data_IF_001811394697
#
_entry.id   IF_001811394697
#
_cell.length_a   1.000
_cell.length_b   1.000
_cell.length_c   1.000
_cell.angle_alpha   90.00
_cell.angle_beta   90.00
_cell.angle_gamma   90.00
#
_symmetry.space_group_name_H-M   'P 1'
#
loop_
_entity.id
_entity.type
_entity.pdbx_description
1 polymer ?
#
# COMPACT_ATOMS: atom_id res chain seq x y z
N UNK A 1 4.36 -11.42 60.08
CA UNK A 1 5.02 -11.64 58.97
C UNK A 1 4.68 -10.61 57.80
N UNK A 2 6.27 -10.13 57.46
CA UNK A 2 7.06 -9.01 56.94
C UNK A 2 6.82 -9.51 56.05
N UNK A 3 6.80 -8.35 54.55
CA UNK A 3 6.86 -8.54 53.16
C UNK A 3 7.82 -8.84 52.68
N UNK A 4 7.67 -9.50 51.43
CA UNK A 4 9.07 -9.39 50.58
C UNK A 4 8.22 -9.03 49.43
N UNK A 5 8.70 -7.86 49.00
CA UNK A 5 8.79 -7.08 47.71
C UNK A 5 9.93 -7.88 46.91
N UNK A 6 9.45 -8.31 45.87
CA UNK A 6 9.95 -8.71 44.73
C UNK A 6 10.36 -7.95 44.05
N UNK A 7 12.07 -7.74 43.73
CA UNK A 7 12.87 -6.54 43.18
C UNK A 7 13.23 -6.14 41.66
N UNK A 8 13.09 -5.49 41.04
CA UNK A 8 13.29 -4.90 39.74
C UNK A 8 13.77 -5.92 38.48
N UNK A 9 14.82 -7.32 39.36
CA UNK A 9 15.55 -7.76 38.11
C UNK A 9 15.24 -9.02 38.07
N UNK A 10 13.31 -9.29 38.23
CA UNK A 10 12.87 -10.47 38.22
C UNK A 10 11.94 -10.17 37.02
N UNK A 11 11.43 -9.41 36.16
CA UNK A 11 10.40 -8.97 35.77
C UNK A 11 11.31 -9.02 34.02
N UNK A 12 12.73 -9.59 33.91
CA UNK A 12 13.30 -9.52 32.81
C UNK A 12 13.59 -11.31 32.69
N UNK A 13 13.31 -11.98 32.49
CA UNK A 13 13.09 -13.58 32.14
C UNK A 13 12.21 -14.22 31.68
N UNK A 14 11.05 -13.79 31.30
CA UNK A 14 9.75 -14.88 30.96
C UNK A 14 9.61 -14.17 29.42
N UNK A 15 10.01 -14.57 28.62
CA UNK A 15 10.49 -14.81 26.96
C UNK A 15 10.91 -16.20 27.46
N UNK A 16 9.72 -17.10 26.66
CA UNK A 16 9.43 -18.49 26.51
C UNK A 16 9.11 -19.59 27.38
N UNK A 17 8.73 -19.92 26.82
CA UNK A 17 7.95 -21.82 27.06
C UNK A 17 6.52 -22.05 26.63
N UNK A 18 6.18 -22.15 25.42
CA UNK A 18 4.64 -23.10 25.22
C UNK A 18 4.56 -23.75 26.46
N UNK A 19 3.23 -23.44 27.06
CA UNK A 19 2.12 -24.64 27.53
C UNK A 19 1.07 -23.47 28.13
N UNK A 20 -0.37 -24.01 28.20
CA UNK A 20 -1.80 -23.97 28.35
C UNK A 20 -1.20 -24.34 29.97
N UNK A 21 -2.34 -23.24 30.70
CA UNK A 21 -3.06 -23.76 32.19
C UNK A 21 -4.26 -22.78 32.71
N UNK A 22 -5.08 -22.51 32.23
CA UNK A 22 -6.67 -22.21 32.43
C UNK A 22 -6.32 -21.68 34.44
N UNK A 23 -6.96 -20.76 34.90
CA UNK A 23 -8.55 -20.73 35.69
C UNK A 23 -8.81 -19.37 36.18
N UNK A 24 -10.25 -18.81 35.62
CA UNK A 24 -11.05 -18.56 36.75
C UNK A 24 -9.91 -16.88 37.25
N UNK A 25 -10.69 -15.90 36.89
CA UNK A 25 -10.86 -14.58 37.18
C UNK A 25 -10.63 -13.48 36.62
N UNK A 26 -11.39 -12.71 35.94
CA UNK A 26 -11.38 -12.10 34.73
C UNK A 26 -10.34 -10.68 35.56
N UNK A 27 -8.79 -10.79 35.41
CA UNK A 27 -7.81 -9.54 35.52
C UNK A 27 -7.65 -9.25 34.24
N UNK A 28 -7.84 -8.65 33.52
CA UNK A 28 -7.70 -7.58 31.97
C UNK A 28 -6.44 -7.30 32.39
N UNK A 29 -5.18 -8.14 32.15
CA UNK A 29 -3.84 -7.66 31.64
C UNK A 29 -3.77 -7.20 30.16
N UNK A 30 -2.60 -6.50 30.30
CA UNK A 30 -2.60 -5.66 28.66
C UNK A 30 -1.65 -6.90 28.00
N UNK A 31 -2.00 -8.16 28.10
CA UNK A 31 -1.06 -8.42 27.08
C UNK A 31 -1.94 -9.45 26.66
N UNK A 32 -2.18 -9.92 25.10
CA UNK A 32 -3.40 -10.76 24.37
C UNK A 32 -4.52 -9.81 24.43
N UNK A 33 -4.37 -8.87 22.91
CA UNK A 33 -5.67 -8.54 22.52
C UNK A 33 -5.17 -9.71 20.93
N UNK A 34 -5.70 -10.33 20.51
CA UNK A 34 -5.78 -11.21 18.98
C UNK A 34 -6.84 -10.28 18.41
N UNK A 35 -5.84 -10.17 17.20
CA UNK A 35 -6.09 -9.59 16.10
C UNK A 35 -7.20 -9.81 15.44
N UNK A 36 -7.58 -11.02 15.29
CA UNK A 36 -8.63 -12.08 14.56
C UNK A 36 -10.62 -11.83 14.80
N UNK A 37 -10.53 -11.07 15.78
CA UNK A 37 -12.09 -11.11 15.86
C UNK A 37 -12.91 -9.94 16.33
N UNK A 38 -12.61 -8.32 14.99
CA UNK A 38 -12.94 -7.41 15.48
C UNK A 38 -14.08 -7.25 14.14
N UNK A 39 -15.43 -7.61 14.05
CA UNK A 39 -16.27 -7.56 12.98
C UNK A 39 -16.73 -5.81 13.41
N UNK A 40 -16.57 -5.51 12.78
CA UNK A 40 -16.99 -3.78 12.96
C UNK A 40 -18.29 -3.33 12.32
N UNK A 41 -19.21 -4.17 11.59
CA UNK A 41 -20.54 -3.99 11.21
C UNK A 41 -21.71 -4.22 12.29
N UNK A 42 -21.54 -5.04 13.32
CA UNK A 42 -22.81 -4.97 13.96
C UNK A 42 -23.31 -4.19 14.74
N UNK A 43 -22.35 -3.17 15.86
CA UNK A 43 -22.76 -2.45 16.48
C UNK A 43 -23.72 -0.76 16.25
N UNK A 44 -23.66 -1.05 15.02
CA UNK A 44 -24.32 0.28 14.02
C UNK A 44 -25.51 0.47 14.01
N UNK A 45 -26.18 -0.95 13.69
CA UNK A 45 -27.55 -0.96 13.35
C UNK A 45 -28.30 -0.33 14.60
N UNK A 46 -28.15 -0.49 15.94
CA UNK A 46 -29.41 -0.42 17.07
C UNK A 46 -29.59 0.71 17.43
N UNK A 47 -29.07 1.85 16.33
CA UNK A 47 -29.28 3.38 16.77
C UNK A 47 -30.09 4.59 16.11
N UNK A 48 -30.35 4.05 15.32
CA UNK A 48 -31.05 4.71 13.84
C UNK A 48 -32.60 5.01 14.70
N UNK A 49 -33.51 4.87 15.43
CA UNK A 49 -34.38 5.40 15.80
C UNK A 49 -34.90 5.80 16.68
N UNK A 50 -34.57 7.77 16.77
CA UNK A 50 -35.14 8.52 17.41
C UNK A 50 -34.97 9.87 16.32
N UNK A 51 -36.23 10.53 15.72
CA UNK A 51 -36.32 11.31 15.08
C UNK A 51 -36.83 12.61 16.06
N UNK A 52 -36.00 13.54 16.01
CA UNK A 52 -36.94 15.20 15.09
C UNK A 52 -35.98 16.60 15.65
N UNK A 53 -36.39 17.07 14.46
CA UNK A 53 -36.73 19.13 14.37
C UNK A 53 -36.19 19.25 15.59
N UNK A 54 -35.12 20.52 15.86
CA UNK A 54 -35.26 21.94 15.82
C UNK A 54 -33.87 22.49 15.69
N UNK A 55 -33.73 23.73 15.44
CA UNK A 55 -32.09 24.43 14.98
C UNK A 55 -31.73 25.09 15.87
N UNK A 56 -30.82 23.74 16.70
CA UNK A 56 -29.54 24.05 16.97
C UNK A 56 -28.73 23.22 16.86
N UNK A 57 -27.72 23.09 16.51
CA UNK A 57 -26.39 22.23 15.93
C UNK A 57 -25.35 21.35 16.40
N UNK A 58 -26.28 20.12 16.85
CA UNK A 58 -25.39 19.53 17.97
C UNK A 58 -24.97 18.52 16.28
N UNK A 59 -23.64 17.56 16.98
CA UNK A 59 -22.75 17.10 16.29
C UNK A 59 -22.96 15.28 16.41
N UNK A 60 -24.29 15.20 16.71
CA UNK A 60 -24.47 13.90 16.77
C UNK A 60 -24.02 12.97 18.17
N UNK A 61 -24.81 12.16 18.75
CA UNK A 61 -24.43 11.28 20.09
C UNK A 61 -23.13 10.49 20.15
N UNK A 62 -22.19 11.04 21.24
CA UNK A 62 -20.78 10.21 21.28
C UNK A 62 -21.31 8.47 21.87
N UNK A 63 -20.53 7.15 20.91
CA UNK A 63 -20.44 6.15 20.68
C UNK A 63 -20.56 5.39 22.19
N UNK A 64 -19.64 5.86 23.05
CA UNK A 64 -19.37 5.58 23.96
C UNK A 64 -20.77 5.64 25.13
N UNK A 65 -21.44 6.82 25.04
CA UNK A 65 -22.07 7.61 26.40
C UNK A 65 -23.39 7.91 25.65
N UNK A 66 -23.36 8.19 25.06
CA UNK A 66 -24.84 9.25 24.42
C UNK A 66 -24.90 10.96 23.98
N UNK A 67 -23.44 11.17 24.80
CA UNK A 67 -23.19 12.33 25.45
C UNK A 67 -22.89 13.60 23.75
N UNK A 68 -23.08 14.90 24.09
CA UNK A 68 -22.92 15.38 22.64
C UNK A 68 -21.13 15.02 22.24
N UNK A 69 -20.83 15.15 21.42
CA UNK A 69 -19.76 14.83 20.67
C UNK A 69 -19.01 16.23 19.91
N UNK A 70 -17.96 16.26 20.68
CA UNK A 70 -16.95 17.58 20.90
C UNK A 70 -16.11 17.64 19.73
N UNK A 71 -15.59 16.44 19.25
CA UNK A 71 -14.70 16.39 18.15
C UNK A 71 -14.35 15.06 17.83
N UNK A 72 -13.35 14.29 17.39
CA UNK A 72 -12.36 13.24 16.78
C UNK A 72 -11.32 13.40 18.02
N UNK A 73 -11.55 12.45 18.80
CA UNK A 73 -10.20 12.21 19.71
C UNK A 73 -9.83 10.52 19.76
N UNK A 74 -8.15 10.52 19.40
CA UNK A 74 -7.89 9.53 19.87
C UNK A 74 -8.56 8.01 18.97
N UNK A 75 -8.61 8.53 17.58
CA UNK A 75 -9.62 7.27 16.66
C UNK A 75 -10.91 7.52 16.79
N UNK A 76 -11.55 7.83 17.74
CA UNK A 76 -13.07 7.86 17.10
C UNK A 76 -13.61 9.13 17.61
N UNK A 77 -15.05 9.84 17.13
CA UNK A 77 -15.99 10.75 17.16
C UNK A 77 -16.42 10.58 18.66
N UNK A 78 -15.97 11.95 19.85
CA UNK A 78 -16.61 11.32 21.16
C UNK A 78 -16.62 12.46 21.90
N UNK A 79 -17.46 12.57 23.11
CA UNK A 79 -17.26 13.48 23.92
C UNK A 79 -16.28 14.53 24.75
N UNK A 80 -16.14 15.35 25.11
CA UNK A 80 -14.98 16.21 25.82
C UNK A 80 -14.63 15.45 27.48
N UNK A 81 -15.75 14.21 27.49
CA UNK A 81 -15.75 13.82 29.12
C UNK A 81 -15.25 12.25 28.62
N UNK A 82 -15.61 11.85 27.81
CA UNK A 82 -14.92 10.24 26.92
C UNK A 82 -13.46 10.42 26.68
N UNK A 83 -12.84 11.29 25.79
CA UNK A 83 -11.60 11.74 25.56
C UNK A 83 -10.93 12.02 26.97
N UNK A 84 -11.39 12.70 27.82
CA UNK A 84 -10.41 12.91 29.46
C UNK A 84 -10.30 12.16 29.91
N UNK A 85 -11.78 10.99 29.85
CA UNK A 85 -11.39 9.26 30.56
C UNK A 85 -10.34 8.72 30.20
N UNK A 86 -10.63 8.89 28.66
CA UNK A 86 -9.63 7.70 28.11
C UNK A 86 -8.44 7.58 28.26
N UNK A 87 -7.91 9.32 27.90
CA UNK A 87 -6.55 10.08 28.26
C UNK A 87 -6.01 9.50 29.69
N UNK A 88 -7.03 9.80 30.36
CA UNK A 88 -6.22 9.89 32.20
C UNK A 88 -6.07 7.77 32.55
N UNK A 89 -6.89 7.18 32.06
CA UNK A 89 -6.35 5.76 32.25
C UNK A 89 -5.34 5.11 31.56
N UNK A 90 -4.84 5.63 30.20
CA UNK A 90 -3.92 5.45 29.90
C UNK A 90 -2.77 5.70 30.59
N UNK A 91 -2.55 6.84 30.66
CA UNK A 91 -0.86 8.41 30.83
C UNK A 91 -1.31 7.34 32.89
N UNK A 92 -1.93 7.69 33.11
CA UNK A 92 -2.10 6.39 34.45
C UNK A 92 -1.97 5.00 34.69
N UNK A 93 -2.08 4.48 33.49
CA UNK A 93 -2.14 2.97 33.80
C UNK A 93 -3.12 2.30 34.27
N UNK A 94 -4.25 2.89 34.81
CA UNK A 94 -5.64 2.64 35.69
C UNK A 94 -6.19 1.18 35.34
N UNK A 95 -6.31 0.17 35.95
CA UNK A 95 -7.10 -0.84 35.83
C UNK A 95 -8.16 -0.86 36.72
N UNK A 96 -9.12 -0.98 36.09
CA UNK A 96 -10.64 -1.14 36.41
C UNK A 96 -10.92 -2.42 36.70
N UNK A 97 -11.88 -2.60 37.56
CA UNK A 97 -12.91 -4.00 37.55
C UNK A 97 -14.59 -3.78 37.57
N UNK A 98 -15.25 -4.44 36.95
CA UNK A 98 -16.58 -4.47 36.37
C UNK A 98 -17.00 -4.73 37.87
N UNK A 99 -17.99 -3.73 38.67
CA UNK A 99 -18.71 -4.13 39.98
C UNK A 99 -19.70 -4.96 39.89
N UNK A 100 -20.06 -5.24 38.55
CA UNK A 100 -21.57 -6.33 38.23
C UNK A 100 -20.78 -7.65 38.21
N UNK A 101 -19.72 -8.27 37.55
CA UNK A 101 -18.71 -9.02 37.21
C UNK A 101 -19.23 -9.26 35.57
N UNK A 102 -19.92 -9.09 34.96
CA UNK A 102 -20.38 -9.37 34.18
C UNK A 102 -19.75 -8.58 32.65
N UNK A 103 -19.13 -7.23 32.64
CA UNK A 103 -18.52 -6.64 32.08
C UNK A 103 -19.68 -5.67 30.93
N UNK A 104 -21.06 -6.04 31.04
CA UNK A 104 -21.43 -5.35 30.17
C UNK A 104 -22.64 -4.55 30.20
N UNK A 105 -22.17 -3.35 31.78
CA UNK A 105 -22.74 -2.25 31.81
C UNK A 105 -23.10 -0.88 31.20
N UNK A 106 -24.28 -0.64 31.24
CA UNK A 106 -24.77 0.42 30.44
C UNK A 106 -24.32 1.73 30.31
N UNK A 107 -23.78 1.92 29.45
CA UNK A 107 -23.06 3.48 29.52
C UNK A 107 -23.56 4.58 29.12
N UNK A 108 -24.19 5.36 29.85
CA UNK A 108 -24.77 6.50 29.25
C UNK A 108 -24.26 7.96 29.83
N UNK A 109 -24.50 8.94 29.42
CA UNK A 109 -23.82 10.38 29.92
C UNK A 109 -24.09 10.93 31.44
N UNK A 110 -25.34 9.73 31.83
CA UNK A 110 -25.84 10.13 33.06
C UNK A 110 -24.87 9.30 33.82
N UNK A 111 -24.73 8.28 33.95
CA UNK A 111 -24.17 6.74 34.82
C UNK A 111 -22.98 6.83 33.97
N UNK A 112 -22.31 6.85 33.32
CA UNK A 112 -20.82 6.79 32.74
C UNK A 112 -19.78 7.28 33.87
N UNK A 113 -19.70 7.17 35.07
CA UNK A 113 -18.98 6.76 36.36
C UNK A 113 -19.55 5.98 37.46
N UNK A 114 -20.49 5.12 37.04
CA UNK A 114 -20.60 4.13 37.91
C UNK A 114 -20.01 3.36 37.72
N UNK A 115 -19.63 2.67 36.31
CA UNK A 115 -18.77 1.84 36.37
C UNK A 115 -16.93 1.91 35.05
N UNK A 116 -16.38 2.62 35.49
CA UNK A 116 -15.24 2.95 34.71
C UNK A 116 -15.15 1.42 33.96
N UNK A 117 -15.04 0.32 34.24
CA UNK A 117 -14.31 -0.74 33.66
C UNK A 117 -15.11 -0.86 32.42
N UNK A 118 -16.66 -1.08 32.18
CA UNK A 118 -16.55 -1.51 31.02
C UNK A 118 -17.15 0.27 30.22
N UNK A 119 -16.97 1.30 30.80
CA UNK A 119 -16.63 2.41 29.96
C UNK A 119 -15.44 2.61 29.37
N UNK A 120 -14.47 2.24 29.43
CA UNK A 120 -13.15 1.83 29.39
C UNK A 120 -12.74 0.62 27.75
N UNK A 121 -13.55 -0.25 28.18
CA UNK A 121 -14.00 -1.42 27.46
C UNK A 121 -14.79 -0.76 26.10
N UNK A 122 -15.57 0.12 26.21
CA UNK A 122 -16.33 0.58 25.30
C UNK A 122 -15.46 1.80 24.46
N UNK A 123 -14.77 2.51 25.29
CA UNK A 123 -13.99 3.35 24.36
C UNK A 123 -13.00 2.31 23.49
N UNK A 124 -12.02 1.16 23.88
CA UNK A 124 -11.79 0.27 23.18
C UNK A 124 -12.46 -0.01 22.29
N UNK A 125 -13.68 -0.50 21.95
CA UNK A 125 -14.51 -1.09 21.28
C UNK A 125 -15.26 0.01 20.00
N UNK A 126 -15.22 1.73 20.34
CA UNK A 126 -15.46 2.29 19.79
C UNK A 126 -14.69 2.73 18.87
N UNK A 127 -13.59 2.39 18.83
CA UNK A 127 -12.17 2.66 18.20
C UNK A 127 -11.09 3.62 19.19
N UNK A 128 -11.01 3.72 20.07
CA UNK A 128 -10.11 4.69 20.59
C UNK A 128 -8.73 3.96 20.96
N UNK A 129 -7.66 4.35 20.51
CA UNK A 129 -6.41 3.32 20.24
C UNK A 129 -5.40 4.19 21.58
N UNK A 130 -4.99 3.11 21.85
CA UNK A 130 -4.06 3.14 23.45
C UNK A 130 -3.00 4.42 22.96
N UNK A 131 -2.15 3.52 22.01
CA UNK A 131 -0.79 4.38 21.42
C UNK A 131 -1.31 5.74 20.29
N UNK A 132 -2.09 6.31 20.66
CA UNK A 132 -2.83 7.95 20.10
C UNK A 132 -2.38 8.75 21.40
N UNK A 133 -2.16 8.09 22.32
CA UNK A 133 -1.55 8.65 23.83
C UNK A 133 -0.25 8.77 24.00
N UNK A 134 0.10 9.99 23.72
CA UNK A 134 1.55 10.12 24.30
C UNK A 134 1.80 9.49 25.92
N UNK A 135 3.12 9.20 26.06
CA UNK A 135 3.68 9.25 26.83
C UNK A 135 4.10 10.28 28.12
N UNK A 136 4.46 11.22 27.44
CA UNK A 136 5.06 12.63 27.29
C UNK A 136 4.07 13.77 27.92
N UNK A 137 3.81 14.34 29.07
CA UNK A 137 2.84 15.67 29.76
C UNK A 137 3.19 16.70 28.90
N UNK A 138 3.85 17.00 27.72
CA UNK A 138 3.79 18.53 26.90
C UNK A 138 2.40 18.37 26.83
N UNK A 139 2.16 19.85 26.80
CA UNK A 139 1.26 20.51 26.65
C UNK A 139 1.05 20.93 25.35
N UNK A 140 0.10 20.43 24.09
CA UNK A 140 0.23 20.91 23.15
C UNK A 140 1.04 19.68 21.80
N UNK A 141 0.11 19.17 20.78
CA UNK A 141 0.96 18.52 19.33
C UNK A 141 -0.05 17.29 19.25
N UNK A 142 0.15 17.40 17.40
CA UNK A 142 -0.75 16.29 17.05
C UNK A 142 -0.53 15.13 16.72
N UNK A 143 -1.40 14.39 17.30
CA UNK A 143 -1.29 12.64 17.97
C UNK A 143 -0.88 12.02 16.09
N UNK A 144 0.59 11.48 16.15
CA UNK A 144 1.08 11.13 14.84
C UNK A 144 1.16 9.64 14.51
N UNK A 145 -0.29 9.23 15.04
CA UNK A 145 -0.42 7.66 14.55
C UNK A 145 -0.91 7.60 12.62
N UNK A 146 -0.70 6.69 12.10
CA UNK A 146 -1.34 6.19 10.59
C UNK A 146 -2.87 6.23 10.71
N UNK A 147 -3.09 7.17 10.20
CA UNK A 147 -4.68 7.36 10.08
C UNK A 147 -5.11 8.75 10.45
N UNK A 148 -4.39 9.47 11.32
CA UNK A 148 -4.48 10.81 12.04
C UNK A 148 -4.60 12.02 11.35
N UNK A 149 -3.90 11.47 10.17
CA UNK A 149 -3.62 12.78 9.09
C UNK A 149 -4.66 12.83 8.06
N UNK A 150 -5.68 11.64 8.00
CA UNK A 150 -6.91 11.50 7.43
C UNK A 150 -8.11 12.04 7.80
N UNK A 151 -8.24 12.34 8.95
CA UNK A 151 -8.98 13.14 9.71
C UNK A 151 -9.18 14.39 9.73
N UNK A 152 -8.65 14.81 9.69
CA UNK A 152 -8.44 16.44 9.48
C UNK A 152 -7.60 17.16 8.52
N UNK A 153 -8.13 17.96 7.68
CA UNK A 153 -7.61 18.43 6.44
C UNK A 153 -7.60 19.51 6.98
N UNK A 154 -6.15 20.57 6.48
CA UNK A 154 -5.89 21.73 7.11
C UNK A 154 -6.59 22.66 6.12
N UNK A 155 -7.20 23.32 6.94
CA UNK A 155 -7.54 24.83 6.14
C UNK A 155 -8.66 25.35 5.54
N UNK A 156 -10.00 24.49 5.31
CA UNK A 156 -10.71 25.20 4.70
C UNK A 156 -11.98 24.91 5.60
N UNK A 157 -13.44 25.46 5.87
CA UNK A 157 -13.92 26.60 6.86
C UNK A 157 -15.48 25.45 6.88
N UNK A 158 -15.25 24.18 6.72
CA UNK A 158 -16.53 23.84 6.72
C UNK A 158 -16.49 21.83 7.40
N UNK A 159 -16.02 22.73 8.69
CA UNK A 159 -16.47 21.31 10.00
C UNK A 159 -17.83 21.16 10.31
N UNK A 160 -19.25 21.57 9.93
CA UNK A 160 -20.34 21.40 9.69
C UNK A 160 -20.88 20.32 8.64
N UNK A 161 -20.27 20.74 7.53
CA UNK A 161 -20.61 19.29 6.48
C UNK A 161 -20.11 18.54 6.44
N UNK A 162 -19.37 18.11 7.58
CA UNK A 162 -18.19 16.82 7.53
C UNK A 162 -19.05 15.68 8.20
N UNK A 163 -20.23 16.47 9.24
CA UNK A 163 -20.49 15.94 10.46
C UNK A 163 -22.07 15.30 9.75
N UNK A 164 -22.75 15.90 9.48
CA UNK A 164 -24.02 15.93 8.49
C UNK A 164 -24.15 14.42 8.13
N UNK A 165 -22.68 14.27 7.12
CA UNK A 165 -22.29 13.24 6.67
C UNK A 165 -22.27 11.67 6.85
N UNK A 166 -21.96 11.66 8.33
CA UNK A 166 -21.16 10.79 8.94
C UNK A 166 -22.57 10.03 10.11
N UNK A 167 -23.88 10.87 10.46
CA UNK A 167 -24.39 10.58 11.19
C UNK A 167 -25.88 10.76 10.39
N UNK A 168 -25.94 11.01 8.97
CA UNK A 168 -27.41 11.02 8.43
C UNK A 168 -27.89 9.85 7.59
N UNK A 169 -26.82 8.77 7.89
CA UNK A 169 -27.33 7.49 7.56
C UNK A 169 -26.98 7.20 6.08
N UNK A 170 -25.48 7.50 5.92
CA UNK A 170 -25.16 7.53 4.36
C UNK A 170 -23.90 6.51 4.88
N UNK A 171 -23.62 4.89 4.65
CA UNK A 171 -22.98 4.34 4.46
C UNK A 171 -21.11 5.09 4.91
N UNK A 172 -20.01 3.86 5.86
CA UNK A 172 -19.42 4.92 6.15
C UNK A 172 -18.23 4.06 4.95
N UNK A 173 -18.04 5.04 3.74
CA UNK A 173 -17.65 5.29 2.59
C UNK A 173 -16.62 6.08 3.19
N UNK A 174 -15.31 6.43 2.92
CA UNK A 174 -13.84 6.99 3.27
C UNK A 174 -14.49 8.69 2.27
N UNK A 175 -14.59 9.38 3.23
CA UNK A 175 -15.35 10.81 2.92
C UNK A 175 -14.49 11.77 2.08
N UNK A 176 -13.65 10.95 0.78
CA UNK A 176 -14.28 11.72 -0.80
C UNK A 176 -15.61 11.78 -1.07
N UNK A 177 -15.95 12.88 -1.44
CA UNK A 177 -17.19 12.71 -1.98
C UNK A 177 -17.29 11.96 -3.40
N UNK A 178 -17.05 10.21 -2.92
CA UNK A 178 -17.19 10.00 -4.29
C UNK A 178 -18.39 10.09 -5.05
N UNK A 179 -18.07 10.66 -6.12
CA UNK A 179 -18.96 11.01 -6.93
C UNK A 179 -20.24 10.12 -7.47
N UNK A 180 -21.34 10.34 -7.13
CA UNK A 180 -22.73 9.57 -7.73
C UNK A 180 -22.26 9.20 -8.83
N UNK A 181 -21.99 10.02 -9.80
CA UNK A 181 -21.76 9.37 -11.05
C UNK A 181 -19.82 8.84 -11.35
N UNK A 182 -20.37 7.77 -12.35
CA UNK A 182 -18.87 7.46 -12.71
C UNK A 182 -17.90 8.64 -13.32
N UNK A 183 -16.51 8.94 -12.92
CA UNK A 183 -15.37 9.81 -12.50
C UNK A 183 -14.54 9.16 -13.24
N UNK A 184 -13.77 9.98 -13.69
CA UNK A 184 -12.19 10.06 -14.27
C UNK A 184 -11.63 10.82 -13.81
N UNK A 185 -10.86 11.04 -12.47
CA UNK A 185 -9.74 12.18 -12.38
C UNK A 185 -9.42 12.51 -12.86
N UNK A 186 -9.19 14.28 -13.16
CA UNK A 186 -8.27 14.78 -14.27
C UNK A 186 -6.84 14.18 -14.32
N UNK A 187 -5.78 14.29 -13.24
CA UNK A 187 -4.79 13.75 -12.99
C UNK A 187 -4.62 11.82 -13.43
N UNK A 188 -5.25 10.91 -13.14
CA UNK A 188 -5.51 9.73 -14.30
C UNK A 188 -6.03 9.90 -15.81
N UNK A 189 -6.75 10.65 -16.43
CA UNK A 189 -6.85 11.07 -17.60
C UNK A 189 -5.42 11.42 -17.96
N UNK A 190 -4.87 12.67 -17.30
CA UNK A 190 -3.32 12.78 -17.72
C UNK A 190 -2.53 12.05 -18.14
N UNK A 191 -2.19 11.10 -17.21
CA UNK A 191 -1.42 9.89 -17.12
C UNK A 191 -1.89 9.14 -18.07
N UNK A 192 -2.95 8.93 -18.51
CA UNK A 192 -3.42 7.68 -19.21
C UNK A 192 -3.63 8.41 -20.89
N UNK A 193 -3.05 9.54 -20.94
CA UNK A 193 -3.24 10.49 -22.12
C UNK A 193 -1.56 10.34 -23.03
N UNK A 194 -0.75 10.27 -21.62
CA UNK A 194 0.54 10.25 -21.87
C UNK A 194 1.26 8.92 -22.16
N UNK A 195 0.76 8.22 -21.82
CA UNK A 195 1.00 6.61 -21.70
C UNK A 195 0.09 5.90 -23.13
N UNK A 196 -0.96 6.45 -23.71
CA UNK A 196 -1.02 6.31 -25.01
C UNK A 196 -0.26 7.08 -26.26
N UNK A 197 -0.15 8.47 -25.80
CA UNK A 197 1.09 9.19 -27.10
C UNK A 197 1.94 8.21 -27.00
N UNK A 198 2.62 7.39 -25.93
CA UNK A 198 3.87 6.68 -26.24
C UNK A 198 3.87 5.27 -26.76
N UNK A 199 2.49 4.83 -26.82
CA UNK A 199 2.13 3.67 -27.23
C UNK A 199 2.65 3.20 -28.76
N UNK A 200 3.43 4.18 -29.24
CA UNK A 200 3.68 3.64 -30.43
C UNK A 200 4.26 2.15 -31.36
N UNK A 201 5.03 2.40 -32.47
CA UNK A 201 5.26 0.75 -32.52
C UNK A 201 6.53 0.22 -31.72
N UNK A 202 6.08 -1.33 -31.12
CA UNK A 202 7.10 -1.08 -29.86
C UNK A 202 8.45 -1.78 -31.29
N UNK A 203 8.50 -1.71 -31.79
CA UNK A 203 9.60 -2.34 -32.87
C UNK A 203 10.92 -1.44 -33.74
N UNK A 204 9.86 -0.02 -33.82
CA UNK A 204 10.82 0.92 -34.47
C UNK A 204 12.22 1.37 -34.12
N UNK A 205 12.74 1.08 -32.73
CA UNK A 205 14.05 1.47 -32.15
C UNK A 205 14.49 -0.40 -32.51
N UNK A 206 14.07 -0.92 -32.80
CA UNK A 206 14.64 -2.49 -33.36
C UNK A 206 15.63 -2.95 -34.44
N UNK A 207 16.49 -3.22 -34.39
CA UNK A 207 17.59 -3.53 -35.48
C UNK A 207 16.88 -4.47 -36.26
N UNK A 208 16.55 -4.06 -37.82
CA UNK A 208 16.69 -5.81 -38.65
C UNK A 208 17.19 -7.10 -38.27
N UNK A 209 16.99 -7.96 -38.38
CA UNK A 209 17.39 -9.34 -37.82
C UNK A 209 17.61 -9.64 -36.45
N UNK A 210 17.00 -8.57 -35.25
CA UNK A 210 17.02 -9.45 -33.88
C UNK A 210 15.64 -9.78 -34.32
N UNK A 211 15.85 -10.89 -33.21
CA UNK A 211 14.75 -12.33 -33.60
C UNK A 211 14.72 -13.09 -32.53
N UNK A 212 13.31 -13.59 -31.56
CA UNK A 212 13.80 -15.36 -30.62
C UNK A 212 13.57 -15.72 -31.92
N UNK A 213 14.54 -17.11 -31.64
CA UNK A 213 14.62 -18.41 -32.31
C UNK A 213 15.23 -19.14 -31.49
N UNK A 214 14.76 -20.76 -31.42
CA UNK A 214 15.50 -21.31 -30.71
C UNK A 214 16.91 -22.05 -31.48
N UNK A 215 17.25 -21.62 -31.98
CA UNK A 215 18.58 -21.89 -33.09
C UNK A 215 18.95 -20.91 -33.16
N UNK A 216 18.45 -19.52 -32.58
CA UNK A 216 19.77 -18.58 -32.82
C UNK A 216 20.52 -18.64 -31.50
N UNK A 217 22.52 -18.73 -31.91
CA UNK A 217 22.66 -18.93 -30.42
C UNK A 217 22.91 -17.74 -29.94
N UNK A 218 22.59 -16.24 -30.56
CA UNK A 218 22.52 -15.34 -30.05
C UNK A 218 21.24 -14.77 -29.05
N UNK A 219 20.11 -15.78 -28.92
CA UNK A 219 19.27 -15.95 -28.22
C UNK A 219 18.99 -15.04 -26.84
N UNK A 220 19.71 -15.03 -25.81
CA UNK A 220 20.27 -14.83 -24.98
C UNK A 220 20.65 -13.21 -25.33
N UNK A 221 21.48 -12.75 -25.46
CA UNK A 221 21.89 -11.42 -26.19
C UNK A 221 20.66 -10.49 -26.96
N UNK A 222 19.99 -11.30 -27.59
CA UNK A 222 18.80 -10.44 -28.34
C UNK A 222 17.96 -10.34 -27.67
N UNK A 223 17.86 -10.87 -26.33
CA UNK A 223 16.65 -11.09 -25.05
C UNK A 223 17.14 -9.82 -24.32
N UNK A 224 18.43 -9.52 -23.99
CA UNK A 224 18.63 -8.30 -22.92
C UNK A 224 18.99 -7.27 -23.51
N UNK A 225 18.90 -7.06 -24.67
CA UNK A 225 18.88 -5.98 -26.02
C UNK A 225 17.71 -5.89 -25.99
N UNK A 226 16.12 -6.49 -26.07
CA UNK A 226 15.30 -6.18 -26.30
C UNK A 226 14.82 -5.77 -24.95
N UNK A 227 15.35 -5.94 -23.95
CA UNK A 227 14.99 -5.77 -22.65
C UNK A 227 15.51 -4.35 -22.63
N UNK A 228 17.01 -4.25 -22.42
CA UNK A 228 17.46 -2.83 -22.80
C UNK A 228 16.75 -1.52 -23.13
N UNK A 229 16.15 -1.68 -24.86
CA UNK A 229 15.42 -0.96 -25.40
C UNK A 229 13.67 -0.65 -24.92
N UNK A 230 12.90 -1.83 -24.68
CA UNK A 230 12.56 -1.41 -23.65
C UNK A 230 12.25 -1.05 -22.32
N UNK A 231 13.15 -0.61 -21.15
CA UNK A 231 13.86 0.20 -20.34
C UNK A 231 14.14 1.57 -21.20
N UNK A 232 14.52 1.67 -21.90
CA UNK A 232 14.50 3.11 -22.80
C UNK A 232 13.25 4.01 -22.42
N UNK A 233 12.34 2.93 -23.09
CA UNK A 233 10.58 3.55 -23.27
C UNK A 233 10.14 3.60 -21.92
N UNK A 234 10.27 2.93 -20.73
CA UNK A 234 9.88 3.45 -19.59
C UNK A 234 10.45 4.76 -18.95
N UNK A 235 11.92 5.09 -19.30
CA UNK A 235 12.26 6.27 -18.91
C UNK A 235 11.94 7.24 -19.55
N UNK A 236 11.65 7.25 -20.58
CA UNK A 236 10.75 8.25 -21.81
C UNK A 236 9.52 8.44 -21.27
N UNK A 237 8.59 7.92 -20.75
CA UNK A 237 7.14 7.47 -20.07
C UNK A 237 7.56 8.68 -19.05
N UNK A 238 8.62 7.94 -18.09
CA UNK A 238 8.46 8.48 -16.74
C UNK A 238 8.78 9.89 -16.76
N UNK A 239 10.05 10.30 -17.89
CA UNK A 239 10.28 12.09 -18.22
C UNK A 239 9.33 12.78 -18.82
N UNK A 240 8.07 11.81 -19.77
CA UNK A 240 6.87 12.80 -20.04
C UNK A 240 6.02 13.17 -19.00
N UNK A 241 5.86 12.66 -17.79
CA UNK A 241 4.68 12.99 -16.75
C UNK A 241 5.28 13.69 -15.65
N UNK A 242 4.37 14.75 -15.96
CA UNK A 242 4.69 16.05 -15.10
C UNK A 242 5.27 15.87 -13.63
N UNK A 243 4.54 15.42 -13.43
CA UNK A 243 4.70 14.97 -11.96
C UNK A 243 6.05 14.33 -11.31
N UNK A 244 6.65 13.59 -12.17
CA UNK A 244 7.87 13.21 -12.27
C UNK A 244 8.73 13.84 -12.76
N UNK A 245 8.67 15.08 -13.87
CA UNK A 245 9.92 15.91 -14.23
C UNK A 245 9.90 17.47 -13.51
N UNK A 246 8.90 17.30 -12.27
CA UNK A 246 8.75 18.51 -10.90
C UNK A 246 9.75 17.76 -9.63
N UNK A 247 10.30 16.42 -9.13
CA UNK A 247 11.03 15.98 -8.73
C UNK A 247 12.54 16.06 -8.85
N UNK A 248 13.53 16.47 -8.08
CA UNK A 248 14.73 16.11 -8.12
C UNK A 248 15.10 15.42 -9.01
N UNK A 249 16.41 16.07 -9.81
CA UNK A 249 17.20 15.02 -10.91
C UNK A 249 17.90 13.80 -9.96
N UNK A 250 17.83 13.97 -9.39
CA UNK A 250 18.71 12.56 -8.36
C UNK A 250 17.99 11.74 -8.20
N UNK A 251 16.89 12.09 -7.12
CA UNK A 251 15.43 11.46 -7.04
C UNK A 251 14.77 11.29 -8.21
N UNK A 252 15.10 11.49 -9.56
CA UNK A 252 14.07 10.58 -10.54
C UNK A 252 15.20 9.71 -10.58
N UNK A 253 16.45 9.66 -10.65
CA UNK A 253 17.46 8.44 -11.19
C UNK A 253 16.66 7.35 -9.44
N UNK A 254 16.89 7.42 -8.89
CA UNK A 254 16.93 6.61 -7.70
C UNK A 254 15.29 6.05 -7.61
N UNK A 255 14.57 7.08 -8.14
CA UNK A 255 12.84 6.36 -8.25
C UNK A 255 13.02 5.23 -9.19
N UNK A 256 13.79 5.96 -10.41
CA UNK A 256 13.50 5.01 -11.58
C UNK A 256 14.67 3.60 -11.73
N UNK A 257 15.94 3.72 -11.18
CA UNK A 257 16.67 2.56 -10.49
C UNK A 257 15.71 1.47 -9.57
N UNK A 258 15.01 2.01 -8.22
CA UNK A 258 14.21 1.42 -7.54
C UNK A 258 12.88 0.24 -8.46
N UNK A 259 11.99 1.40 -9.52
CA UNK A 259 10.66 1.45 -10.09
C UNK A 259 11.71 0.43 -11.55
N UNK A 260 12.30 0.26 -12.53
CA UNK A 260 12.34 -0.15 -13.83
C UNK A 260 11.64 -1.52 -13.85
N UNK A 261 11.96 -2.61 -13.01
CA UNK A 261 11.74 -4.12 -13.39
C UNK A 261 10.08 -4.22 -13.52
N UNK A 262 10.28 -3.49 -12.21
CA UNK A 262 8.04 -3.76 -11.58
C UNK A 262 7.29 -3.13 -12.92
N UNK A 263 7.87 -2.11 -13.44
CA UNK A 263 6.79 -1.50 -14.42
C UNK A 263 7.29 -2.30 -15.65
N UNK A 264 8.89 -2.52 -15.71
CA UNK A 264 8.34 -3.71 -16.92
C UNK A 264 7.65 -4.51 -17.23
N UNK A 265 7.51 -5.50 -15.97
CA UNK A 265 6.95 -6.61 -15.62
C UNK A 265 5.31 -6.69 -15.82
N UNK A 266 5.09 -5.53 -15.10
CA UNK A 266 3.33 -4.84 -15.16
C UNK A 266 3.23 -4.55 -17.00
N UNK A 267 4.61 -3.56 -17.57
CA UNK A 267 3.73 -3.52 -18.81
C UNK A 267 3.92 -4.74 -19.91
N UNK A 268 4.69 -5.31 -19.92
CA UNK A 268 4.75 -6.95 -20.20
C UNK A 268 3.66 -7.81 -20.35
N UNK A 269 2.81 -7.73 -19.36
CA UNK A 269 1.70 -9.12 -19.00
C UNK A 269 0.59 -8.15 -18.98
N UNK A 270 0.94 -6.37 -19.09
CA UNK A 270 -0.56 -5.62 -19.81
C UNK A 270 -0.95 -5.77 -21.09
N UNK A 271 0.68 -5.60 -21.92
CA UNK A 271 0.98 -5.96 -23.10
C UNK A 271 0.61 -7.22 -23.72
N UNK A 272 0.79 -8.71 -23.11
CA UNK A 272 0.40 -9.82 -23.34
C UNK A 272 -0.62 -9.97 -23.30
N UNK A 273 -1.96 -9.74 -22.13
CA UNK A 273 -3.20 -9.64 -22.14
C UNK A 273 -3.90 -8.93 -23.31
N UNK A 274 -3.59 -7.98 -23.12
CA UNK A 274 -4.36 -6.87 -24.69
C UNK A 274 -4.23 -7.76 -25.94
N UNK A 275 -3.39 -8.87 -26.38
CA UNK A 275 -2.63 -9.18 -27.49
C UNK A 275 -3.57 -10.39 -27.72
N UNK A 276 -3.79 -11.42 -26.50
CA UNK A 276 -3.88 -13.07 -26.27
C UNK A 276 -4.45 -13.49 -27.23
N UNK A 277 -5.32 -12.52 -27.75
CA UNK A 277 -6.22 -13.25 -28.96
C UNK A 277 -5.53 -13.61 -30.38
N UNK A 278 -3.91 -13.63 -30.21
CA UNK A 278 -3.38 -14.47 -31.32
C UNK A 278 -2.80 -15.52 -31.41
N UNK A 279 -2.65 -15.93 -30.11
CA UNK A 279 -1.54 -17.10 -29.43
C UNK A 279 -2.79 -18.01 -28.67
N UNK A 280 -2.76 -19.46 -29.59
CA UNK A 280 -3.72 -20.72 -28.86
C UNK A 280 -2.45 -21.02 -27.76
N UNK A 281 -1.13 -20.38 -27.34
CA UNK A 281 -0.58 -20.95 -26.25
C UNK A 281 -0.24 -20.18 -25.51
N UNK A 282 0.20 -20.14 -24.53
CA UNK A 282 1.31 -19.89 -22.89
C UNK A 282 2.33 -19.29 -23.49
N UNK A 283 2.04 -17.97 -23.79
CA UNK A 283 3.15 -17.51 -24.48
C UNK A 283 3.16 -15.74 -23.92
N UNK A 284 4.60 -15.15 -24.07
CA UNK A 284 4.96 -13.92 -23.46
C UNK A 284 5.06 -12.60 -24.37
N UNK A 285 4.41 -11.84 -24.44
CA UNK A 285 4.71 -10.49 -25.66
C UNK A 285 5.60 -9.55 -25.16
N UNK A 286 6.73 -9.44 -25.16
CA UNK A 286 7.92 -8.73 -24.75
C UNK A 286 7.81 -7.00 -25.97
N UNK A 287 7.54 -7.66 -27.44
CA UNK A 287 7.26 -6.52 -28.23
C UNK A 287 6.34 -7.29 -29.46
N UNK A 288 5.34 -6.50 -30.18
CA UNK A 288 5.07 -7.15 -31.46
C UNK A 288 5.31 -7.90 -31.88
N UNK A 289 6.83 -8.14 -32.09
CA UNK A 289 7.62 -9.09 -32.69
C UNK A 289 8.35 -10.21 -31.98
N UNK A 290 8.76 -10.01 -30.97
CA UNK A 290 9.21 -11.06 -29.96
C UNK A 290 8.41 -11.01 -28.58
N UNK A 291 7.96 -12.55 -29.12
CA UNK A 291 7.02 -13.46 -28.69
C UNK A 291 8.01 -14.58 -27.88
N UNK A 292 7.82 -14.88 -26.69
CA UNK A 292 8.98 -15.84 -25.44
C UNK A 292 7.45 -17.33 -25.13
N UNK A 293 8.18 -17.85 -26.09
CA UNK A 293 6.70 -19.18 -25.97
C UNK A 293 7.41 -19.83 -24.86
N UNK A 294 7.18 -21.39 -24.56
CA UNK A 294 7.73 -22.02 -23.52
C UNK A 294 8.53 -23.05 -24.02
N UNK A 295 8.93 -22.78 -25.37
CA UNK A 295 10.56 -23.48 -26.09
C UNK A 295 11.83 -22.39 -25.25
N UNK A 296 11.30 -20.99 -26.12
CA UNK A 296 12.31 -20.17 -25.89
C UNK A 296 12.74 -19.68 -24.12
N UNK A 297 12.00 -19.88 -23.52
CA UNK A 297 11.60 -19.87 -22.39
C UNK A 297 12.88 -21.07 -21.59
N UNK A 298 12.42 -21.80 -22.46
CA UNK A 298 13.25 -23.09 -21.61
C UNK A 298 14.60 -22.84 -21.83
N UNK A 299 15.12 -22.64 -23.15
CA UNK A 299 16.35 -22.56 -23.70
C UNK A 299 16.77 -21.14 -22.82
N UNK A 300 16.83 -20.11 -22.43
CA UNK A 300 17.04 -18.89 -21.82
C UNK A 300 16.62 -19.07 -20.36
N UNK A 301 16.50 -19.78 -19.78
CA UNK A 301 15.99 -20.36 -18.22
C UNK A 301 15.21 -19.33 -17.58
N UNK A 302 13.88 -19.08 -18.31
CA UNK A 302 13.13 -18.30 -17.88
C UNK A 302 11.63 -18.67 -17.32
N UNK A 303 11.40 -19.82 -17.77
CA UNK A 303 10.21 -20.93 -17.13
C UNK A 303 9.76 -20.71 -15.93
N UNK A 304 10.37 -20.23 -14.97
CA UNK A 304 9.95 -20.00 -13.29
C UNK A 304 9.59 -18.57 -13.68
N UNK A 305 9.92 -17.81 -13.86
CA UNK A 305 9.61 -16.31 -14.20
C UNK A 305 8.32 -16.09 -15.13
N UNK A 306 8.45 -17.02 -16.16
CA UNK A 306 7.03 -17.43 -16.91
C UNK A 306 5.88 -17.31 -15.99
N UNK A 307 6.23 -18.49 -15.57
CA UNK A 307 4.89 -19.17 -14.48
C UNK A 307 4.18 -18.18 -13.61
N UNK A 308 5.26 -17.04 -13.09
CA UNK A 308 4.81 -16.06 -11.95
C UNK A 308 4.22 -15.28 -12.65
N UNK A 309 4.99 -14.89 -13.90
CA UNK A 309 3.98 -13.78 -14.77
C UNK A 309 2.60 -14.08 -14.89
N UNK A 310 2.19 -15.26 -15.38
CA UNK A 310 1.11 -15.90 -15.86
C UNK A 310 0.30 -15.89 -14.27
N UNK A 311 0.90 -16.09 -12.88
CA UNK A 311 0.05 -16.13 -12.20
C UNK A 311 -0.43 -14.42 -11.58
N UNK A 312 0.80 -13.57 -12.09
CA UNK A 312 0.34 -12.11 -11.82
C UNK A 312 -0.75 -11.57 -13.07
N UNK A 313 -0.70 -12.23 -14.37
CA UNK A 313 -1.74 -11.86 -15.17
C UNK A 313 -2.96 -12.51 -14.61
N UNK A 314 -2.95 -13.50 -14.18
CA UNK A 314 -4.36 -14.11 -13.64
C UNK A 314 -5.11 -13.49 -12.93
N UNK A 315 -4.57 -12.86 -11.86
CA UNK A 315 -4.63 -11.52 -10.82
C UNK A 315 -5.18 -10.62 -11.36
N UNK A 316 -4.42 -10.08 -12.44
CA UNK A 316 -4.94 -8.94 -13.19
C UNK A 316 -6.33 -9.09 -13.92
N UNK A 317 -6.27 -9.73 -14.63
CA UNK A 317 -7.59 -10.61 -15.34
C UNK A 317 -8.49 -10.54 -13.90
N UNK A 318 -8.85 -11.41 -12.72
CA UNK A 318 -9.87 -11.32 -12.10
C UNK A 318 -10.17 -10.21 -11.21
N UNK A 319 -9.34 -9.13 -11.11
CA UNK A 319 -9.59 -7.82 -10.97
C UNK A 319 -10.64 -7.36 -12.20
N UNK A 320 -10.08 -7.62 -13.18
CA UNK A 320 -10.70 -7.03 -14.07
C UNK A 320 -9.96 -5.50 -14.64
N UNK A 321 -8.63 -5.37 -14.39
CA UNK A 321 -7.89 -4.25 -14.57
C UNK A 321 -8.00 -3.39 -15.60
N UNK A 322 -8.71 -1.95 -15.45
CA UNK A 322 -8.85 -1.17 -16.43
C UNK A 322 -7.89 -0.28 -17.01
N UNK A 323 -7.34 0.27 -18.24
CA UNK A 323 -6.59 0.85 -18.81
C UNK A 323 -6.18 2.13 -17.90
N UNK A 324 -7.57 2.77 -16.93
CA UNK A 324 -7.34 3.78 -15.88
C UNK A 324 -6.78 3.32 -14.58
N UNK A 325 -6.90 1.90 -14.31
CA UNK A 325 -6.31 1.33 -13.25
C UNK A 325 -4.92 1.10 -13.01
N UNK A 326 -4.59 0.57 -14.32
CA UNK A 326 -3.26 -0.10 -15.28
C UNK A 326 -2.08 1.62 -14.95
N UNK A 327 -2.69 2.66 -15.68
CA UNK A 327 -1.90 3.88 -15.21
C UNK A 327 -1.60 4.18 -14.29
N UNK A 328 -2.61 4.63 -13.11
CA UNK A 328 -2.38 4.64 -11.78
C UNK A 328 -1.62 3.97 -10.95
N UNK A 329 -1.46 2.45 -11.19
CA UNK A 329 -0.84 1.25 -10.45
C UNK A 329 0.95 1.90 -10.94
N UNK A 330 0.59 2.03 -12.59
CA UNK A 330 2.07 2.44 -12.60
C UNK A 330 3.03 3.45 -12.24
N UNK A 331 1.94 4.45 -12.16
CA UNK A 331 2.46 5.89 -11.30
C UNK A 331 2.85 5.18 -9.78
N UNK A 332 2.00 4.32 -9.55
CA UNK A 332 2.64 4.38 -7.39
C UNK A 332 3.49 3.71 -7.56
N UNK A 333 3.69 2.66 -8.43
CA UNK A 333 5.53 1.89 -8.20
C UNK A 333 6.36 2.81 -8.79
N UNK A 334 6.12 3.81 -9.79
CA UNK A 334 7.29 5.07 -9.51
C UNK A 334 7.45 5.64 -8.61
N UNK A 335 6.21 5.98 -8.03
CA UNK A 335 6.69 7.35 -6.98
C UNK A 335 6.75 6.54 -5.85
N UNK A 336 7.33 5.85 -4.78
CA UNK A 336 7.81 5.14 -4.06
C UNK A 336 8.65 5.78 -2.91
N UNK A 337 8.30 6.47 -1.84
CA UNK A 337 8.83 7.12 -0.95
C UNK A 337 9.89 6.39 -0.21
N UNK A 338 9.44 5.26 -0.17
CA UNK A 338 10.14 4.26 0.87
C UNK A 338 11.41 3.88 0.54
N UNK A 339 11.96 4.18 -1.16
CA UNK A 339 12.90 3.80 -1.67
C UNK A 339 14.28 4.09 -1.63
N UNK A 340 14.67 5.01 -0.15
CA UNK A 340 15.71 5.04 0.34
C UNK A 340 16.76 6.50 -0.23
N UNK A 341 17.22 7.33 1.16
CA UNK A 341 17.72 8.70 0.70
C UNK A 341 16.99 9.32 -0.01
N UNK A 342 15.87 9.39 -0.54
CA UNK A 342 14.84 10.72 -1.54
C UNK A 342 15.24 12.11 -0.71
N UNK A 343 15.93 12.83 -1.94
CA UNK A 343 16.20 14.01 -1.16
C UNK A 343 14.64 15.33 -1.14
N UNK A 344 14.32 14.93 -1.87
CA UNK A 344 12.71 15.63 -1.26
C UNK A 344 11.43 14.61 -1.19
N UNK A 345 11.54 13.47 -0.21
CA UNK A 345 10.71 12.36 0.04
C UNK A 345 9.52 12.96 0.41
N UNK A 346 9.01 14.20 1.03
CA UNK A 346 8.12 15.02 1.12
C UNK A 346 6.89 15.63 -0.17
N UNK A 347 7.97 15.78 -1.27
CA UNK A 347 7.16 16.32 -2.67
C UNK A 347 6.89 14.74 -2.78
N UNK A 348 7.94 13.44 -3.05
CA UNK A 348 7.42 12.27 -3.67
C UNK A 348 5.87 11.85 -3.02
N UNK A 349 5.64 11.47 -1.69
CA UNK A 349 5.43 11.02 -0.83
C UNK A 349 3.85 12.47 -0.83
N UNK A 350 3.59 13.65 -1.17
CA UNK A 350 2.29 13.96 -1.69
C UNK A 350 2.15 13.74 -3.00
N UNK A 351 2.91 14.02 -3.75
CA UNK A 351 2.13 13.47 -5.27
C UNK A 351 1.77 11.55 -5.36
N UNK A 352 2.60 11.02 -4.51
CA UNK A 352 2.00 9.77 -4.66
C UNK A 352 0.38 9.51 -3.66
N UNK A 353 0.47 10.27 -2.84
CA UNK A 353 -1.28 10.35 -2.12
C UNK A 353 -1.98 10.88 -2.95
N UNK A 354 -1.74 12.24 -3.78
CA UNK A 354 -2.60 12.60 -5.20
C UNK A 354 -3.31 11.56 -5.72
N UNK A 355 -2.10 10.48 -6.31
CA UNK A 355 -2.24 9.72 -7.19
C UNK A 355 -3.29 8.48 -6.67
N UNK A 356 -3.25 7.83 -5.01
CA UNK A 356 -3.90 7.28 -4.56
C UNK A 356 -5.34 7.40 -4.32
N UNK A 357 -5.54 8.87 -4.26
CA UNK A 357 -6.93 9.75 -3.97
C UNK A 357 -7.65 9.82 -5.03
N UNK A 358 -6.60 9.74 -6.12
CA UNK A 358 -7.55 9.36 -7.88
C UNK A 358 -7.79 8.03 -7.79
N UNK A 359 -7.27 6.90 -7.45
CA UNK A 359 -7.36 6.11 -8.10
C UNK A 359 -8.10 5.80 -7.24
N UNK A 360 -8.71 5.85 -5.44
CA UNK A 360 -9.69 5.33 -4.76
C UNK A 360 -11.02 6.26 -5.18
N UNK A 361 -11.10 7.32 -5.99
CA UNK A 361 -12.30 8.21 -6.32
C UNK A 361 -12.81 7.55 -7.34
N UNK A 362 -12.02 6.89 -8.41
CA UNK A 362 -11.86 6.35 -9.32
C UNK A 362 -12.63 4.63 -9.24
N UNK A 363 -11.98 3.83 -8.43
CA UNK A 363 -12.70 2.90 -8.43
C UNK A 363 -13.68 3.18 -7.69
N UNK A 364 -14.22 3.40 -6.58
CA UNK A 364 -15.09 3.51 -5.65
C UNK A 364 -16.64 4.43 -6.77
N UNK A 365 -16.15 4.89 -7.51
CA UNK A 365 -17.25 5.83 -8.47
C UNK A 365 -17.60 4.64 -9.52
N UNK A 366 -16.60 4.17 -9.90
CA UNK A 366 -16.94 3.43 -11.54
C UNK A 366 -17.49 1.76 -10.74
N UNK A 367 -16.92 1.08 -9.81
CA UNK A 367 -16.74 -0.02 -9.37
C UNK A 367 -17.52 -0.34 -8.33
N UNK A 368 -18.63 0.43 -7.93
CA UNK A 368 -19.71 0.72 -6.79
C UNK A 368 -19.61 -1.22 -6.32
N UNK A 369 -19.96 -1.72 -6.99
CA UNK A 369 -20.71 -3.40 -6.78
C UNK A 369 -18.98 -4.05 -6.28
N UNK A 370 -17.82 -3.78 -6.50
CA UNK A 370 -16.65 -3.96 -6.35
C UNK A 370 -15.56 -3.39 -4.88
N UNK A 371 -16.46 -3.52 -3.74
CA UNK A 371 -15.78 -2.93 -2.34
C UNK A 371 -14.40 -2.92 -2.41
N UNK A 372 -13.89 -4.06 -2.67
CA UNK A 372 -12.41 -4.36 -2.41
C UNK A 372 -11.66 -4.25 -3.61
N UNK A 373 -11.86 -3.21 -4.49
CA UNK A 373 -11.05 -3.50 -5.92
C UNK A 373 -9.57 -3.01 -5.64
N UNK A 374 -10.56 -1.60 -5.32
CA UNK A 374 -8.77 -0.69 -4.39
C UNK A 374 -8.10 -1.44 -4.02
N UNK A 375 -8.17 -2.22 -2.74
CA UNK A 375 -7.80 -2.85 -2.18
C UNK A 375 -6.72 -3.89 -3.04
N UNK A 376 -7.43 -4.95 -3.31
CA UNK A 376 -7.27 -5.85 -4.64
C UNK A 376 -5.46 -5.45 -5.55
N UNK A 377 -6.31 -3.80 -6.14
CA UNK A 377 -5.25 -3.24 -7.20
C UNK A 377 -4.02 -2.98 -5.98
N UNK A 378 -3.71 -2.61 -5.30
CA UNK A 378 -2.73 -2.58 -4.25
C UNK A 378 -1.71 -3.56 -3.69
N UNK A 379 -2.39 -4.95 -3.81
CA UNK A 379 -1.76 -6.00 -3.51
C UNK A 379 -0.72 -6.38 -4.69
N UNK A 380 -1.40 -6.01 -5.95
CA UNK A 380 -0.60 -6.29 -6.95
C UNK A 380 0.72 -5.93 -6.62
N UNK A 381 0.82 -4.65 -6.38
CA UNK A 381 2.04 -4.38 -5.94
C UNK A 381 3.41 -5.04 -5.03
N UNK A 382 2.84 -5.76 -4.36
CA UNK A 382 3.97 -6.85 -3.33
C UNK A 382 4.28 -7.85 -4.24
N UNK A 383 2.95 -8.22 -4.82
CA UNK A 383 3.07 -9.51 -6.09
C UNK A 383 4.56 -9.06 -7.16
N UNK A 384 4.08 -7.61 -7.44
CA UNK A 384 4.93 -7.13 -8.64
C UNK A 384 6.69 -7.49 -8.27
N UNK A 385 7.01 -6.73 -7.17
CA UNK A 385 8.06 -7.08 -6.05
C UNK A 385 8.86 -7.82 -6.31
N UNK A 386 7.87 -9.10 -5.88
CA UNK A 386 8.48 -9.92 -5.46
C UNK A 386 8.78 -11.08 -6.67
N UNK A 387 8.33 -10.54 -7.74
CA UNK A 387 8.29 -11.37 -8.94
C UNK A 387 9.96 -10.43 -9.98
N UNK A 388 9.78 -9.34 -9.66
CA UNK A 388 10.82 -8.50 -9.92
C UNK A 388 11.78 -8.71 -9.20
N UNK A 389 12.11 -9.49 -8.06
CA UNK A 389 13.41 -9.71 -7.64
C UNK A 389 14.06 -10.89 -8.04
N UNK A 390 13.15 -12.02 -8.46
CA UNK A 390 13.41 -13.32 -9.02
C UNK A 390 13.95 -12.68 -10.06
N UNK A 391 13.26 -12.17 -11.67
CA UNK A 391 13.97 -11.60 -12.55
C UNK A 391 15.16 -10.76 -12.94
N UNK A 392 15.10 -10.18 -11.85
CA UNK A 392 16.30 -9.01 -11.76
C UNK A 392 17.31 -10.11 -10.96
N UNK A 393 17.79 -10.79 -11.03
CA UNK A 393 18.57 -11.86 -10.34
C UNK A 393 18.79 -12.56 -11.07
N UNK A 394 17.75 -13.25 -11.79
CA UNK A 394 17.89 -13.88 -13.35
C UNK A 394 19.14 -13.08 -14.53
N UNK A 395 18.74 -11.46 -14.79
CA UNK A 395 19.08 -10.78 -15.73
C UNK A 395 20.65 -10.07 -14.87
N UNK A 396 20.86 -10.20 -13.99
CA UNK A 396 22.37 -10.07 -13.02
C UNK A 396 23.35 -11.62 -13.64
N UNK A 397 22.73 -12.81 -12.73
CA UNK A 397 23.68 -13.57 -13.53
C UNK A 397 23.69 -13.89 -15.29
N UNK A 398 22.76 -13.83 -15.22
CA UNK A 398 22.77 -13.81 -17.39
C UNK A 398 23.99 -12.98 -17.70
N UNK A 399 24.27 -11.75 -17.21
CA UNK A 399 25.09 -10.75 -17.44
C UNK A 399 26.22 -10.95 -17.30
N UNK A 400 26.63 -11.54 -16.14
CA UNK A 400 27.65 -11.69 -15.40
C UNK A 400 28.46 -12.66 -16.18
N UNK A 401 27.73 -14.05 -16.82
CA UNK A 401 27.97 -15.36 -16.86
C UNK A 401 28.53 -14.37 -18.89
N UNK A 402 27.74 -13.50 -19.38
CA UNK A 402 28.09 -13.34 -20.81
C UNK A 402 29.69 -12.27 -20.70
N UNK A 403 29.61 -11.91 -19.63
CA UNK A 403 31.04 -10.73 -19.07
C UNK A 403 32.38 -11.67 -18.84
N UNK A 404 31.39 -12.87 -18.34
CA UNK A 404 32.89 -13.80 -17.98
C UNK A 404 33.24 -14.90 -19.08
N UNK A 405 32.63 -15.29 -20.03
CA UNK A 405 33.05 -15.43 -21.47
C UNK A 405 33.48 -14.96 -22.50
N UNK A 406 33.71 -13.71 -22.36
CA UNK A 406 34.08 -12.71 -23.25
C UNK A 406 35.89 -12.34 -22.69
N UNK A 407 35.99 -12.61 -21.14
CA UNK A 407 37.59 -13.06 -21.19
C UNK A 407 38.40 -13.94 -21.65
N UNK A 408 37.43 -14.92 -22.30
CA UNK A 408 38.35 -15.84 -22.54
C UNK A 408 38.76 -15.76 -24.07
N UNK A 409 37.87 -14.94 -24.50
CA UNK A 409 38.25 -14.32 -26.44
C UNK A 409 38.63 -12.92 -26.35
N UNK A 410 40.01 -12.93 -27.11
CA UNK A 410 40.65 -11.51 -27.64
C UNK A 410 40.32 -11.28 -28.53
N UNK A 411 39.52 -9.59 -28.69
CA UNK A 411 39.07 -8.95 -29.42
C UNK A 411 37.67 -9.50 -30.66
N UNK A 412 36.66 -8.32 -29.76
CA UNK A 412 36.17 -7.37 -30.73
C UNK A 412 34.70 -6.69 -29.70
N UNK A 413 34.56 -5.86 -30.24
CA UNK A 413 33.96 -4.23 -29.45
C UNK A 413 31.99 -4.81 -30.15
N UNK A 414 31.68 -5.63 -28.97
CA UNK A 414 30.39 -5.86 -29.15
C UNK A 414 29.83 -5.55 -27.76
N UNK A 415 30.60 -4.71 -27.19
CA UNK A 415 30.44 -4.19 -25.63
C UNK A 415 28.99 -3.18 -25.57
N UNK A 416 28.18 -3.36 -26.05
CA UNK A 416 27.55 -2.07 -26.45
C UNK A 416 25.88 -2.26 -26.75
N UNK A 417 24.89 -3.39 -26.14
CA UNK A 417 23.61 -3.10 -26.03
C UNK A 417 22.83 -3.36 -24.97
N UNK A 418 23.37 -2.96 -23.58
CA UNK A 418 22.59 -3.12 -22.23
C UNK A 418 23.00 -2.41 -21.61
N UNK A 419 23.22 -0.92 -22.32
CA UNK A 419 23.97 0.15 -21.31
C UNK A 419 22.94 0.15 -19.98
N UNK A 420 22.11 0.59 -20.27
CA UNK A 420 21.04 0.95 -19.87
C UNK A 420 20.29 -0.02 -18.33
N UNK A 421 20.17 -1.31 -19.12
CA UNK A 421 20.14 -2.28 -18.28
C UNK A 421 20.98 -2.69 -16.99
N UNK A 422 22.48 -2.29 -17.79
CA UNK A 422 23.81 -3.09 -16.94
C UNK A 422 23.59 -1.42 -15.45
N UNK A 423 23.45 -0.39 -16.00
CA UNK A 423 23.50 0.88 -14.98
C UNK A 423 22.38 0.82 -14.06
N UNK A 424 21.45 0.19 -14.56
CA UNK A 424 19.84 0.12 -13.46
C UNK A 424 20.20 -1.42 -12.69
N UNK A 425 20.79 -1.87 -12.91
CA UNK A 425 21.40 -2.90 -12.13
C UNK A 425 22.22 -2.99 -10.98
N UNK A 426 23.30 -1.99 -11.50
CA UNK A 426 24.38 -1.45 -10.63
C UNK A 426 23.54 -0.85 -9.81
N UNK A 427 22.96 0.42 -9.76
CA UNK A 427 22.16 1.43 -8.73
C UNK A 427 20.93 0.34 -8.08
N UNK A 428 20.89 -0.61 -8.02
CA UNK A 428 20.18 -1.63 -7.49
C UNK A 428 20.53 -2.14 -6.05
N UNK A 429 20.10 -1.52 -4.94
CA UNK A 429 20.70 -1.93 -3.41
C UNK A 429 20.60 -3.46 -3.46
N UNK A 430 20.07 -4.33 -4.16
CA UNK A 430 20.17 -6.06 -4.16
C UNK A 430 21.92 -6.16 -4.52
N UNK A 431 22.67 -5.71 -5.65
CA UNK A 431 23.47 -5.68 -6.08
C UNK A 431 24.74 -5.12 -5.27
N UNK A 432 24.69 -4.33 -4.57
CA UNK A 432 25.90 -3.00 -4.12
C UNK A 432 26.63 -3.78 -3.17
N UNK A 433 27.86 -4.23 -2.89
CA UNK A 433 28.52 -4.91 -2.45
C UNK A 433 28.18 -3.86 -1.42
N UNK A 434 27.86 -4.81 -0.22
CA UNK A 434 26.83 -4.98 1.00
C UNK A 434 27.61 -3.21 1.85
N UNK A 435 26.48 -2.47 2.69
CA UNK A 435 26.73 -2.31 3.95
C UNK A 435 27.44 -3.09 4.96
N UNK A 436 28.65 -2.48 4.37
CA UNK A 436 29.76 -2.91 6.12
C UNK A 436 29.06 -2.17 7.16
N UNK A 437 28.30 -3.19 7.68
CA UNK A 437 28.03 -3.12 9.26
C UNK A 437 29.61 -3.25 9.83
N UNK A 438 30.06 -1.91 10.27
CA UNK A 438 31.39 -1.95 11.21
C UNK A 438 30.30 -2.47 12.59
#
# INVERSE_FOLDING_TARGET
>A
MESNSLTQHQLQEFHLNNGSIETSGTTILLENVDDDKFNQNQLLEQTVLAQSNHGTTSIGACPICGDEISGFHYGTFSCESCKGFFKRTVQNKKVFQCHSGDGECNITSFNRKRCPACRFTKCLKAGMRVDAIREDRHRGGRSSYEGARFYMPKGTGTKRKYIENIYGGVELTYAFQVPNEPVVPKLIQEIARINDLLKGDDDDDIKEGCFFSINDPNLINNFLHITDLRLYKIVKWARSLPCFTSTLQEDQILLLQNAWCDLLLLDVCNKTMTNMTKSNGRSIIFTKNHIIDQQIAECIQLSDIMSQLYDLMSMIESIRMDNNEFVALKVLILLSPDSGRLKDEERVQRTQEDVIDALYTYTSSNYKEQLGKYGEILTLCSYITNVSIHFKTYLFNRLKDLDTGLLDQNQDQSTHNCGLLMELLKGDLLFQPSYSIN
#
